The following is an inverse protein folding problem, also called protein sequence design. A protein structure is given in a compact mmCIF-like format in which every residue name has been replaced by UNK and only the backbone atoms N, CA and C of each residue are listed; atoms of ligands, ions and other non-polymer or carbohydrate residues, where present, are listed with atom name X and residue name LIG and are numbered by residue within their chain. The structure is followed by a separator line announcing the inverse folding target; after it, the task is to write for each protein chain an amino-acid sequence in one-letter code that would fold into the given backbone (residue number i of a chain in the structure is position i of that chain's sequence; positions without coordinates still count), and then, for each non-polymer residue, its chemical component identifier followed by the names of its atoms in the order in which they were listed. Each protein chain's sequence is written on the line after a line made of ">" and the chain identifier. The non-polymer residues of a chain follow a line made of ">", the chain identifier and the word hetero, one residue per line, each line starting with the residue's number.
data_IF_686253916472
#
_entry.id   IF_686253916472
#
_cell.length_a   1.000
_cell.length_b   1.000
_cell.length_c   1.000
_cell.angle_alpha   90.00
_cell.angle_beta   90.00
_cell.angle_gamma   90.00
#
_symmetry.space_group_name_H-M   'P 1'
#
loop_
_entity.id
_entity.type
_entity.pdbx_description
1 polymer ?
#
# COMPACT_ATOMS: atom_id res chain seq x y z
N UNK A 1 -16.60 21.28 -14.06
CA UNK A 1 -16.12 20.93 -12.42
C UNK A 1 -14.85 20.22 -12.90
N UNK A 2 -13.60 20.63 -12.66
CA UNK A 2 -12.54 19.95 -12.51
C UNK A 2 -12.46 19.19 -11.52
N UNK A 3 -12.09 18.06 -11.46
CA UNK A 3 -12.29 17.43 -10.14
C UNK A 3 -10.60 17.26 -9.76
N UNK A 4 -10.71 18.04 -9.37
CA UNK A 4 -8.56 17.97 -8.86
C UNK A 4 -8.53 16.90 -8.08
N UNK A 5 -7.83 16.10 -7.69
CA UNK A 5 -7.31 15.29 -6.90
C UNK A 5 -7.13 16.26 -5.80
N UNK A 6 -7.82 15.98 -4.93
CA UNK A 6 -7.61 16.86 -3.64
C UNK A 6 -6.35 15.41 -2.81
N UNK A 7 -5.55 16.27 -2.36
CA UNK A 7 -4.10 15.42 -1.94
C UNK A 7 -4.97 15.16 -0.32
N UNK A 8 -5.27 13.91 -0.09
CA UNK A 8 -5.40 13.43 1.22
C UNK A 8 -4.26 12.04 1.39
N UNK A 9 -2.94 12.58 1.93
CA UNK A 9 -2.54 11.46 2.39
C UNK A 9 -2.26 10.69 3.75
N UNK A 10 -3.34 11.18 4.05
CA UNK A 10 -3.85 11.07 5.94
C UNK A 10 -5.27 10.69 6.23
N UNK A 11 -6.05 10.09 5.30
CA UNK A 11 -7.13 9.87 5.03
C UNK A 11 -8.26 9.59 6.13
N UNK A 12 -9.62 10.42 6.81
CA UNK A 12 -10.44 10.28 7.48
C UNK A 12 -11.39 8.68 7.39
N UNK A 13 -11.89 7.92 8.29
CA UNK A 13 -12.83 6.80 7.82
C UNK A 13 -13.73 7.42 6.81
N UNK A 14 -14.26 8.52 7.26
CA UNK A 14 -15.32 8.88 6.43
C UNK A 14 -15.06 9.45 4.69
N UNK A 15 -13.70 9.77 4.63
CA UNK A 15 -13.01 9.95 3.30
C UNK A 15 -12.91 8.97 2.74
N UNK A 16 -11.93 7.54 3.08
CA UNK A 16 -12.30 5.96 2.49
C UNK A 16 -13.56 5.91 2.31
N UNK A 17 -14.39 5.38 3.35
CA UNK A 17 -16.15 5.16 3.01
C UNK A 17 -16.59 5.58 1.99
N UNK A 18 -16.09 7.30 1.63
CA UNK A 18 -16.89 8.03 0.10
C UNK A 18 -16.21 7.19 -0.80
N UNK A 19 -14.73 6.85 -1.40
CA UNK A 19 -13.91 6.10 -1.80
C UNK A 19 -14.22 5.00 -2.93
N UNK A 20 -14.47 4.28 -1.17
CA UNK A 20 -14.42 2.89 -1.21
C UNK A 20 -15.60 1.95 -1.17
N UNK A 21 -16.98 2.63 -0.39
CA UNK A 21 -17.72 2.73 -0.30
C UNK A 21 -17.86 2.02 1.88
N UNK A 22 -18.59 2.76 2.20
CA UNK A 22 -18.57 2.30 4.26
C UNK A 22 -18.44 1.01 4.51
N UNK A 23 -18.69 -0.57 4.43
CA UNK A 23 -18.70 -1.65 3.63
C UNK A 23 -16.71 -1.82 4.06
N UNK A 24 -16.27 -0.86 3.36
CA UNK A 24 -14.83 -1.68 3.27
C UNK A 24 -13.85 -1.65 3.96
N UNK A 25 -14.28 -0.48 4.97
CA UNK A 25 -12.62 -0.60 5.64
C UNK A 25 -13.30 -1.74 6.89
N UNK A 26 -11.58 -2.22 6.69
CA UNK A 26 -10.94 -3.21 7.87
C UNK A 26 -10.74 -2.62 8.89
N UNK A 27 -11.26 -3.06 10.28
CA UNK A 27 -10.44 -2.91 11.68
C UNK A 27 -9.96 -4.15 12.20
N UNK A 28 -8.74 -4.19 12.71
CA UNK A 28 -8.42 -5.34 13.69
C UNK A 28 -9.58 -5.49 14.75
N UNK A 29 -9.93 -6.81 15.11
CA UNK A 29 -10.41 -7.21 16.21
C UNK A 29 -9.68 -6.98 17.45
N UNK A 30 -8.46 -7.57 17.03
CA UNK A 30 -7.02 -8.33 17.59
C UNK A 30 -6.24 -7.56 16.83
N UNK A 31 -5.49 -6.65 17.62
CA UNK A 31 -4.37 -6.50 17.09
C UNK A 31 -3.21 -7.56 17.04
N UNK A 32 -2.31 -7.08 15.65
CA UNK A 32 -0.99 -7.78 15.86
C UNK A 32 0.21 -7.84 17.34
N UNK A 33 0.36 -8.85 17.61
CA UNK A 33 0.97 -8.28 18.85
C UNK A 33 2.07 -7.60 18.81
N UNK A 34 2.87 -8.07 17.77
CA UNK A 34 4.38 -6.96 17.47
C UNK A 34 3.85 -5.63 17.09
N UNK A 35 2.78 -5.63 16.61
CA UNK A 35 2.62 -4.46 15.83
C UNK A 35 2.55 -3.28 16.80
N UNK A 36 3.45 -2.71 17.26
CA UNK A 36 3.54 -1.39 18.47
C UNK A 36 4.00 -0.34 17.75
N UNK A 37 3.57 0.08 16.74
CA UNK A 37 3.57 1.42 16.04
C UNK A 37 2.57 2.06 16.80
N UNK A 38 2.74 3.36 16.93
CA UNK A 38 1.56 4.28 17.86
C UNK A 38 0.47 4.73 16.77
N UNK A 39 1.01 5.31 15.91
CA UNK A 39 0.81 5.72 14.31
C UNK A 39 -0.14 4.88 13.67
N UNK A 40 0.61 4.02 13.67
CA UNK A 40 -0.40 2.66 12.64
C UNK A 40 -1.60 2.23 13.65
N UNK A 41 -1.39 1.98 14.89
CA UNK A 41 -2.40 1.76 15.79
C UNK A 41 -3.55 2.54 16.15
N UNK A 42 -3.26 3.96 15.66
CA UNK A 42 -4.56 4.86 15.71
C UNK A 42 -5.01 4.85 14.78
N UNK A 43 -4.68 4.47 13.51
CA UNK A 43 -5.10 4.50 12.12
C UNK A 43 -5.98 3.74 11.99
N UNK A 44 -5.45 2.41 12.46
CA UNK A 44 -6.32 1.57 12.20
C UNK A 44 -8.01 0.87 13.02
N UNK A 45 -7.56 1.64 14.54
CA UNK A 45 -8.88 1.61 15.25
C UNK A 45 -9.53 2.88 15.06
N UNK A 46 -9.28 4.18 14.40
CA UNK A 46 -10.18 5.34 14.53
C UNK A 46 -10.29 4.91 13.16
N UNK A 47 -10.02 5.27 12.07
CA UNK A 47 -10.00 5.07 10.75
C UNK A 47 -10.23 4.21 9.68
N UNK A 48 -9.57 3.32 10.33
CA UNK A 48 -9.41 1.38 9.14
C UNK A 48 -8.71 1.61 8.03
N UNK A 49 -8.30 0.54 7.49
CA UNK A 49 -8.02 0.09 6.39
C UNK A 49 -8.59 -0.40 5.45
N UNK A 50 -8.44 0.55 4.06
CA UNK A 50 -9.51 -0.38 2.99
C UNK A 50 -9.22 -1.78 2.56
N UNK A 51 -10.65 -2.66 2.80
CA UNK A 51 -10.11 -4.12 2.72
C UNK A 51 -10.95 -4.25 1.30
N UNK A 52 -10.20 -4.11 -0.12
CA UNK A 52 -10.56 -4.26 -1.46
C UNK A 52 -9.92 -4.81 -2.15
N UNK A 53 -10.81 -5.02 -3.03
CA UNK A 53 -9.55 -5.39 -4.71
C UNK A 53 -10.07 -4.92 -5.38
N UNK A 54 -8.85 -4.29 -6.09
CA UNK A 54 -8.75 -3.11 -7.15
C UNK A 54 -8.14 -3.37 -8.28
N UNK A 55 -8.68 -4.07 -9.09
CA UNK A 55 -8.92 -5.18 -10.52
C UNK A 55 -7.83 -3.92 -11.26
N UNK A 56 -7.69 -2.78 -11.66
CA UNK A 56 -7.06 -1.99 -12.97
C UNK A 56 -5.10 -1.82 -12.19
N UNK A 57 -4.93 -1.58 -11.11
CA UNK A 57 -3.60 -1.73 -10.47
C UNK A 57 -3.22 -3.13 -10.18
N UNK A 58 -4.30 -3.93 -10.01
CA UNK A 58 -3.77 -5.07 -9.08
C UNK A 58 -3.63 -5.31 -7.57
N UNK A 59 -4.00 -4.05 -7.21
CA UNK A 59 -4.26 -4.14 -5.85
C UNK A 59 -4.69 -5.07 -4.84
N UNK A 60 -4.45 -5.51 -3.79
CA UNK A 60 -5.50 -7.08 -2.90
C UNK A 60 -5.29 -6.55 -1.72
N UNK A 61 -6.39 -6.17 -1.08
CA UNK A 61 -5.99 -6.13 0.81
C UNK A 61 -7.82 -6.93 0.94
N UNK A 62 -8.06 -7.17 0.22
CA UNK A 62 -9.93 -8.06 0.30
C UNK A 62 -9.49 -9.34 1.05
N UNK A 63 -8.89 -9.66 1.73
CA UNK A 63 -8.04 -11.18 2.33
C UNK A 63 -8.75 -10.78 3.69
N UNK A 64 -7.90 -9.54 4.02
CA UNK A 64 -7.84 -8.61 5.44
C UNK A 64 -8.67 -9.18 6.88
N UNK A 65 -9.93 -8.81 6.40
CA UNK A 65 -11.07 -9.53 7.27
C UNK A 65 -11.32 -10.82 7.72
N UNK A 66 -10.98 -11.33 7.21
CA UNK A 66 -11.04 -13.37 6.88
C UNK A 66 -9.27 -13.82 7.33
N UNK A 67 -8.70 -13.20 6.74
CA UNK A 67 -7.11 -13.72 7.63
C UNK A 67 -6.50 -12.51 8.29
N UNK A 68 -6.46 -11.56 8.28
CA UNK A 68 -5.54 -10.62 9.06
C UNK A 68 -4.55 -10.28 7.96
N UNK A 69 -3.66 -9.70 7.85
CA UNK A 69 -2.17 -9.26 7.82
C UNK A 69 -1.67 -11.00 7.73
N UNK A 70 -0.38 -10.77 6.94
CA UNK A 70 0.67 -11.65 7.32
C UNK A 70 1.67 -11.40 7.48
N UNK A 71 1.93 -11.91 8.37
CA UNK A 71 3.57 -11.59 9.28
C UNK A 71 4.57 -12.54 9.17
N UNK A 72 5.73 -11.48 8.48
CA UNK A 72 6.75 -11.99 8.54
C UNK A 72 7.87 -11.67 9.51
N UNK A 73 9.29 -12.57 9.27
CA UNK A 73 10.01 -11.93 10.04
C UNK A 73 10.64 -10.68 9.01
N UNK A 74 10.81 -9.64 9.83
CA UNK A 74 11.29 -8.39 8.88
C UNK A 74 13.05 -8.68 8.78
N UNK A 75 13.57 -9.38 9.63
CA UNK A 75 15.03 -9.65 9.36
C UNK A 75 15.16 -10.53 8.65
N UNK A 76 14.72 -11.73 8.11
CA UNK A 76 14.61 -12.60 7.59
C UNK A 76 14.82 -11.79 6.01
N UNK A 77 13.44 -11.29 5.40
CA UNK A 77 12.54 -10.84 4.49
C UNK A 77 13.07 -9.67 3.71
N UNK A 78 13.88 -9.07 4.70
CA UNK A 78 14.72 -7.72 4.34
C UNK A 78 16.37 -7.87 4.16
N UNK A 79 16.50 -9.25 4.86
CA UNK A 79 18.03 -9.97 4.42
C UNK A 79 19.60 -9.29 5.60
N UNK A 80 18.61 -8.88 6.51
CA UNK A 80 19.35 -8.37 7.98
C UNK A 80 19.69 -9.54 8.46
N UNK A 81 19.16 -10.78 8.48
CA UNK A 81 20.01 -12.07 9.18
C UNK A 81 20.26 -13.35 8.35
N UNK A 82 21.16 -14.56 8.61
CA UNK A 82 21.34 -15.36 8.18
C UNK A 82 20.23 -16.04 7.61
N UNK A 83 19.91 -17.02 6.66
CA UNK A 83 18.90 -17.67 5.67
C UNK A 83 18.80 -18.88 7.28
N UNK A 84 19.76 -19.60 7.31
CA UNK A 84 19.86 -20.69 8.30
C UNK A 84 19.92 -20.54 9.86
N UNK A 85 19.39 -19.14 9.63
CA UNK A 85 19.15 -18.69 11.67
C UNK A 85 17.53 -19.11 11.89
N UNK A 86 17.07 -20.54 12.52
CA UNK A 86 16.11 -20.47 13.45
C UNK A 86 15.70 -19.63 14.40
N UNK A 87 16.78 -18.65 15.11
CA UNK A 87 16.02 -17.74 16.42
C UNK A 87 15.16 -17.36 15.89
N UNK A 88 14.31 -17.28 17.13
CA UNK A 88 12.53 -16.67 16.85
C UNK A 88 12.90 -15.16 16.41
N UNK A 89 11.73 -14.86 15.12
CA UNK A 89 11.94 -13.38 14.99
C UNK A 89 11.93 -12.06 15.94
N UNK A 90 12.64 -11.33 16.21
CA UNK A 90 12.81 -10.19 17.02
C UNK A 90 12.26 -9.32 16.02
N UNK A 91 12.19 -8.91 15.20
CA UNK A 91 11.01 -7.89 14.11
C UNK A 91 9.97 -8.50 13.37
N UNK A 92 8.92 -7.96 13.12
CA UNK A 92 8.57 -8.35 11.96
C UNK A 92 7.66 -7.74 11.44
N UNK A 93 6.77 -7.35 10.17
CA UNK A 93 6.63 -6.96 9.35
C UNK A 93 5.05 -7.54 8.90
N UNK A 94 4.15 -6.70 8.56
CA UNK A 94 3.20 -7.18 8.46
C UNK A 94 1.84 -7.07 6.93
N UNK A 95 2.17 -7.41 6.30
CA UNK A 95 1.46 -7.70 4.95
C UNK A 95 -0.20 -6.60 4.63
N UNK A 96 -0.26 -5.86 3.94
CA UNK A 96 -1.52 -5.05 4.48
C UNK A 96 -2.13 -5.66 2.77
N UNK A 97 -1.93 -5.73 2.10
CA UNK A 97 -2.05 -5.09 0.39
C UNK A 97 -0.96 -5.99 -0.06
N UNK A 98 -1.26 -6.54 -1.39
CA UNK A 98 -0.16 -6.97 -2.32
C UNK A 98 -0.54 -5.81 -3.87
N UNK A 99 -0.05 -5.69 -4.89
CA UNK A 99 -0.07 -5.68 -5.77
C UNK A 99 0.96 -6.57 -7.14
N UNK A 100 0.15 -6.83 -7.93
CA UNK A 100 1.09 -7.99 -8.75
C UNK A 100 1.74 -9.13 -7.93
N UNK A 101 3.05 -9.42 -7.65
CA UNK A 101 3.14 -10.23 -7.01
C UNK A 101 4.19 -9.73 -5.66
N UNK A 102 3.94 -8.80 -5.54
CA UNK A 102 4.69 -7.73 -4.30
C UNK A 102 3.50 -7.35 -3.01
N UNK A 103 4.11 -7.54 -2.08
CA UNK A 103 4.21 -7.39 -0.77
C UNK A 103 4.19 -6.41 0.07
N UNK A 104 3.12 -5.08 0.25
CA UNK A 104 3.28 -3.49 1.01
C UNK A 104 3.22 -4.16 2.54
N UNK A 105 4.61 -4.32 2.81
CA UNK A 105 5.14 -4.51 4.32
C UNK A 105 5.22 -3.44 5.22
N UNK A 106 3.96 -3.38 6.42
CA UNK A 106 4.23 -2.71 7.20
C UNK A 106 5.25 -3.44 8.30
N UNK A 107 6.36 -2.42 8.91
CA UNK A 107 7.50 -2.77 9.90
C UNK A 107 6.02 -2.30 10.92
N UNK A 108 6.33 -3.62 12.16
CA UNK A 108 5.87 -3.51 13.12
C UNK A 108 6.06 -2.52 14.33
N UNK A 109 7.09 -2.12 14.12
CA UNK A 109 7.75 -0.86 15.18
C UNK A 109 8.14 0.33 15.15
N UNK A 110 7.79 0.21 13.33
CA UNK A 110 8.14 1.94 12.20
C UNK A 110 7.17 2.39 12.29
N UNK A 111 6.02 0.89 12.17
CA UNK A 111 5.14 1.39 10.46
C UNK A 111 5.24 1.99 9.38
N UNK A 112 6.01 2.18 8.96
CA UNK A 112 7.05 1.77 7.29
C UNK A 112 6.57 0.83 6.60
N UNK A 113 6.33 1.57 5.51
CA UNK A 113 5.57 0.46 4.40
C UNK A 113 7.10 -0.05 3.23
N UNK A 114 7.14 -1.08 3.64
CA UNK A 114 8.66 -1.44 2.78
C UNK A 114 7.74 -2.60 1.70
N UNK A 115 8.45 -2.34 0.30
CA UNK A 115 7.63 -3.33 -0.99
C UNK A 115 8.72 -4.73 -1.15
N UNK A 116 8.28 -5.85 -1.15
CA UNK A 116 8.86 -7.28 -0.66
C UNK A 116 8.42 -7.62 -1.73
N UNK A 117 9.33 -8.66 -2.46
CA UNK A 117 8.82 -9.50 -3.52
C UNK A 117 9.47 -10.78 -2.91
N UNK A 118 8.15 -11.77 -2.22
CA UNK A 118 8.42 -13.44 -1.77
C UNK A 118 8.99 -14.28 -2.81
N UNK A 119 9.03 -13.80 -4.17
CA UNK A 119 9.28 -15.14 -4.96
C UNK A 119 10.90 -14.84 -5.64
N UNK A 120 11.58 -13.52 -4.91
CA UNK A 120 13.40 -13.78 -4.98
C UNK A 120 13.79 -15.14 -4.61
N UNK A 121 15.26 -14.64 -5.20
CA UNK A 121 16.04 -16.00 -4.87
C UNK A 121 16.81 -16.52 -3.89
N UNK A 122 17.04 -15.73 -3.19
CA UNK A 122 17.32 -15.16 -1.59
C UNK A 122 16.24 -13.88 -0.69
N UNK A 123 15.83 -14.39 0.55
CA UNK A 123 15.16 -13.54 0.59
C UNK A 123 15.26 -12.43 1.06
N UNK A 124 16.57 -11.68 0.85
CA UNK A 124 16.96 -10.24 0.91
C UNK A 124 17.07 -9.96 -0.53
N UNK A 125 16.73 -10.44 -1.37
CA UNK A 125 16.84 -9.72 -2.85
C UNK A 125 14.95 -9.74 -2.99
N UNK A 126 14.10 -10.15 -2.33
CA UNK A 126 13.22 -9.49 -2.87
C UNK A 126 13.02 -8.12 -2.12
N UNK A 127 13.52 -7.61 -1.45
CA UNK A 127 13.37 -6.17 -0.99
C UNK A 127 13.56 -4.97 -1.91
N UNK A 128 12.83 -4.26 -2.53
CA UNK A 128 12.64 -3.11 -3.15
C UNK A 128 12.56 -1.82 -2.59
N UNK A 129 12.72 -1.30 -1.03
CA UNK A 129 12.39 -0.13 -0.48
C UNK A 129 11.56 0.34 -0.26
N UNK A 130 11.94 1.43 0.91
CA UNK A 130 10.14 2.08 1.28
C UNK A 130 9.82 2.55 0.16
N UNK A 131 8.09 2.46 0.41
CA UNK A 131 7.07 3.08 -0.33
C UNK A 131 6.54 4.18 0.30
N UNK A 132 6.61 3.99 1.60
CA UNK A 132 5.61 4.73 2.35
C UNK A 132 6.12 4.89 3.95
N UNK A 133 5.81 6.05 4.26
CA UNK A 133 6.42 6.21 6.03
C UNK A 133 5.50 5.58 6.90
N UNK A 134 4.02 5.92 6.51
CA UNK A 134 3.03 4.92 7.45
C UNK A 134 2.09 4.06 6.64
N UNK A 135 1.08 3.47 7.38
CA UNK A 135 -0.48 2.82 6.36
C UNK A 135 -1.13 3.84 6.28
N UNK A 136 -0.95 4.62 6.51
CA UNK A 136 -2.50 5.90 6.47
C UNK A 136 -1.85 6.62 5.09
N UNK A 137 -0.83 6.97 4.82
CA UNK A 137 0.00 7.38 3.76
C UNK A 137 -0.53 6.09 2.36
N UNK A 138 -0.21 4.89 2.52
CA UNK A 138 -0.91 3.73 1.64
C UNK A 138 -2.24 3.80 1.26
N UNK A 139 -2.98 4.03 2.42
CA UNK A 139 -5.02 4.08 2.48
C UNK A 139 -4.95 5.35 1.36
N UNK A 140 -3.93 6.20 1.92
CA UNK A 140 -4.12 7.50 0.78
C UNK A 140 -4.15 7.40 -0.48
N UNK A 141 -2.92 6.41 -0.67
CA UNK A 141 -2.33 6.32 -2.28
C UNK A 141 -3.70 5.41 -2.98
N UNK A 142 -3.95 4.51 -2.04
CA UNK A 142 -5.30 3.91 -2.22
C UNK A 142 -5.99 4.37 -3.28
N UNK A 143 -6.63 5.30 -2.34
CA UNK A 143 -7.91 6.40 -2.60
C UNK A 143 -7.46 7.54 -3.89
N UNK A 144 -6.29 8.01 -4.17
CA UNK A 144 -5.77 8.73 -5.30
C UNK A 144 -5.59 8.02 -6.05
N UNK A 145 -5.50 6.29 -6.56
CA UNK A 145 -5.40 5.40 -7.26
C UNK A 145 -6.85 5.49 -8.03
N UNK A 146 -7.69 4.89 -6.87
CA UNK A 146 -9.10 4.95 -7.20
C UNK A 146 -9.92 5.81 -7.44
N UNK A 147 -9.43 7.55 -7.53
CA UNK A 147 -10.29 8.69 -7.93
C UNK A 147 -9.30 8.90 -9.40
N UNK A 148 -8.18 8.43 -9.55
CA UNK A 148 -7.63 8.21 -11.10
C UNK A 148 -7.97 7.25 -12.11
N UNK A 149 -8.93 6.14 -11.35
CA UNK A 149 -9.76 4.99 -12.25
C UNK A 149 -10.95 5.61 -12.67
N UNK A 150 -11.39 6.46 -11.67
CA UNK A 150 -12.81 7.03 -11.63
C UNK A 150 -12.78 7.99 -12.93
N UNK A 151 -11.85 8.82 -13.47
CA UNK A 151 -11.85 9.69 -14.32
C UNK A 151 -11.17 8.63 -15.62
N UNK A 152 -10.37 8.13 -15.65
CA UNK A 152 -10.27 7.47 -16.65
C UNK A 152 -11.35 6.97 -17.32
N UNK A 153 -11.80 6.03 -16.28
CA UNK A 153 -13.44 5.56 -16.74
C UNK A 153 -14.24 6.22 -17.78
N UNK A 154 -14.18 7.95 -17.13
CA UNK A 154 -15.06 9.07 -17.39
C UNK A 154 -14.37 9.59 -18.33
N UNK A 155 -13.23 8.77 -19.09
CA UNK A 155 -12.48 9.48 -20.49
C UNK A 155 -11.38 10.37 -20.36
N UNK A 156 -11.55 10.66 -19.23
CA UNK A 156 -9.85 11.93 -18.89
C UNK A 156 -8.86 11.19 -18.49
N UNK A 157 -8.24 9.72 -19.51
CA UNK A 157 -7.34 8.93 -18.55
C UNK A 157 -5.39 9.89 -18.92
N UNK A 158 -5.34 10.80 -20.16
CA UNK A 158 -4.38 11.39 -19.97
C UNK A 158 -4.15 12.49 -18.74
N UNK A 159 -4.87 13.22 -18.82
CA UNK A 159 -5.38 14.34 -17.92
C UNK A 159 -5.43 13.39 -16.49
N UNK A 160 -6.31 12.43 -15.94
CA UNK A 160 -5.81 11.92 -14.52
C UNK A 160 -4.41 11.54 -14.53
N UNK A 161 -3.76 10.86 -15.39
CA UNK A 161 -2.43 10.21 -15.44
C UNK A 161 -1.31 11.17 -14.87
N UNK A 162 -1.48 12.14 -15.64
CA UNK A 162 -0.68 13.39 -15.16
C UNK A 162 -0.67 14.11 -14.14
N UNK A 163 -1.98 14.49 -13.50
CA UNK A 163 -2.59 14.63 -12.02
C UNK A 163 -2.01 14.23 -10.89
N UNK A 164 -2.20 12.83 -11.19
CA UNK A 164 -1.51 11.53 -10.66
C UNK A 164 -0.20 11.94 -10.35
N UNK A 165 0.90 11.85 -11.53
CA UNK A 165 1.93 12.01 -11.76
C UNK A 165 2.45 13.09 -10.60
N UNK A 166 2.19 14.12 -10.86
CA UNK A 166 2.17 15.30 -10.35
C UNK A 166 2.31 15.29 -9.16
N UNK A 167 0.81 14.92 -8.60
CA UNK A 167 0.42 14.89 -7.18
C UNK A 167 1.65 13.80 -6.33
N UNK A 168 1.84 12.65 -7.25
CA UNK A 168 2.91 12.12 -6.50
C UNK A 168 4.34 12.05 -6.10
N UNK A 169 4.86 13.30 -7.33
CA UNK A 169 5.80 14.04 -7.34
C UNK A 169 6.10 15.01 -6.33
N UNK A 170 5.03 15.87 -5.98
CA UNK A 170 4.85 16.60 -4.76
C UNK A 170 4.72 16.38 -3.63
N UNK A 171 4.28 14.96 -3.26
CA UNK A 171 4.63 14.28 -2.08
C UNK A 171 6.10 13.29 -2.15
N UNK A 172 6.80 13.39 -2.64
CA UNK A 172 8.14 12.77 -2.62
C UNK A 172 8.20 11.11 -2.93
N UNK A 173 6.77 10.87 -3.22
CA UNK A 173 6.88 9.39 -3.46
C UNK A 173 7.33 8.22 -4.59
N UNK A 174 7.50 9.60 -5.49
CA UNK A 174 7.82 9.31 -7.03
C UNK A 174 8.77 8.19 -7.54
N UNK A 175 10.08 8.12 -6.53
CA UNK A 175 10.70 6.90 -6.48
C UNK A 175 10.72 5.57 -6.03
N UNK A 176 9.74 5.53 -5.03
CA UNK A 176 8.80 3.82 -4.76
C UNK A 176 8.98 3.23 -5.95
N UNK A 177 9.49 1.55 -5.71
CA UNK A 177 8.98 1.04 -6.77
C UNK A 177 7.67 0.85 -7.17
N UNK A 178 6.54 0.89 -6.20
CA UNK A 178 5.39 0.85 -6.39
C UNK A 178 4.63 2.01 -7.19
N UNK A 179 5.56 2.81 -7.60
CA UNK A 179 4.95 3.99 -8.55
C UNK A 179 5.45 3.43 -9.47
N UNK A 180 6.43 3.36 -9.55
CA UNK A 180 7.59 3.01 -10.80
C UNK A 180 6.40 1.85 -11.14
N UNK A 181 6.15 0.75 -11.20
CA UNK A 181 5.42 0.18 -11.38
C UNK A 181 4.01 0.36 -11.92
N UNK A 182 3.00 0.82 -11.09
CA UNK A 182 1.71 1.65 -11.59
C UNK A 182 1.86 2.32 -12.76
N UNK A 183 2.70 3.07 -12.78
CA UNK A 183 2.90 3.97 -14.10
C UNK A 183 3.39 3.51 -15.11
N UNK A 184 4.46 2.43 -14.97
CA UNK A 184 4.48 1.38 -16.02
C UNK A 184 3.45 0.99 -16.68
N UNK A 185 2.47 0.64 -15.92
CA UNK A 185 0.94 -0.14 -16.25
C UNK A 185 0.48 0.79 -16.90
N UNK A 186 -0.06 1.83 -16.34
CA UNK A 186 -0.36 2.90 -16.84
C UNK A 186 0.20 3.74 -18.57
N UNK A 187 1.40 3.54 -18.67
CA UNK A 187 2.23 4.27 -19.81
C UNK A 187 1.88 2.65 -20.88
N UNK A 188 1.50 1.77 -20.37
CA UNK A 188 1.57 0.03 -21.16
C UNK A 188 0.20 0.49 -21.86
N UNK A 189 -0.73 0.67 -21.09
CA UNK A 189 -2.58 0.69 -21.41
C UNK A 189 -2.64 2.53 -22.09
N UNK A 190 -2.15 3.39 -21.48
CA UNK A 190 -2.84 4.35 -22.37
C UNK A 190 -1.75 5.57 -22.84
N UNK A 191 -0.10 4.92 -22.84
CA UNK A 191 0.60 5.51 -23.50
C UNK A 191 0.79 5.72 -24.82
N UNK A 192 1.03 6.59 -25.56
CA UNK A 192 1.14 6.94 -27.05
C UNK A 192 2.21 6.15 -27.22
N UNK A 193 2.38 5.26 -28.26
CA UNK A 193 2.76 4.68 -29.12
C UNK A 193 3.76 5.46 -30.48
#
# INVERSE_FOLDING_TARGET
>A
MTHDLKIITRPTAEHLAEVFGAGALWRPTETPAKLVDAETLEFLRTTGFPAVKFGRFDIDSSTLPVKGPWEADADEIFGRRDPDDDSPPTAVSYAFATYNEYHLMVDGKTGAVEVYYPSGWDHGEGHQGLAFDGIAELAGAMALLKRCEERIEAGEAPAAIADLRATIGGLGWGDAHFWEWIFEGLEDEFGEG
#
